data_IF_508441566265
#
_entry.id   IF_508441566265
#
_cell.length_a   1.000
_cell.length_b   1.000
_cell.length_c   1.000
_cell.angle_alpha   90.00
_cell.angle_beta   90.00
_cell.angle_gamma   90.00
#
_symmetry.space_group_name_H-M   'P 1'
#
loop_
_entity.id
_entity.type
_entity.pdbx_description
1 polymer ?
#
# COMPACT_ATOMS: atom_id res chain seq x y z
N UNK A 1 1.60 -2.58 11.49
CA UNK A 1 1.79 -2.28 10.50
C UNK A 1 2.93 -1.55 10.59
N UNK A 2 4.00 -1.05 10.10
CA UNK A 2 5.36 -0.15 10.36
C UNK A 2 4.72 0.80 9.11
N UNK A 3 4.15 2.10 9.54
CA UNK A 3 4.29 2.97 8.68
C UNK A 3 4.88 3.72 7.96
N UNK A 4 5.37 4.86 6.87
CA UNK A 4 6.09 5.05 7.08
C UNK A 4 6.66 6.46 8.06
N UNK A 5 7.84 6.19 8.49
CA UNK A 5 8.13 7.10 9.35
C UNK A 5 8.95 8.10 9.86
N UNK A 6 9.14 9.36 10.14
CA UNK A 6 9.95 10.32 10.06
C UNK A 6 11.98 10.09 9.61
N UNK A 7 11.98 10.98 9.02
CA UNK A 7 13.31 10.83 8.69
C UNK A 7 13.77 12.23 8.49
N UNK A 8 15.13 12.05 9.01
CA UNK A 8 16.20 12.82 9.66
C UNK A 8 16.27 14.29 8.62
N UNK A 9 16.23 14.09 7.01
CA UNK A 9 16.75 14.89 6.45
C UNK A 9 15.43 15.22 4.96
N UNK A 10 14.27 14.38 4.86
CA UNK A 10 13.60 14.27 4.08
C UNK A 10 12.06 14.32 4.48
N UNK A 11 11.67 14.35 6.03
CA UNK A 11 9.67 14.79 6.72
C UNK A 11 10.37 16.07 7.59
N UNK A 12 9.40 16.49 7.62
CA UNK A 12 8.99 17.54 7.93
C UNK A 12 9.29 17.64 10.41
N UNK A 13 9.33 16.19 10.38
CA UNK A 13 8.80 15.50 11.55
C UNK A 13 10.31 15.54 12.51
N UNK A 14 10.47 15.21 13.97
CA UNK A 14 11.57 15.50 14.86
C UNK A 14 12.22 13.79 14.24
N UNK A 15 13.66 13.73 13.63
CA UNK A 15 14.58 12.30 13.50
C UNK A 15 13.70 11.23 14.75
N UNK A 16 13.28 10.37 13.92
CA UNK A 16 12.84 8.75 14.25
C UNK A 16 13.83 8.04 14.19
N UNK A 17 14.63 6.37 15.15
CA UNK A 17 14.83 5.51 14.64
C UNK A 17 14.13 4.35 14.39
N UNK A 18 13.65 3.54 13.39
CA UNK A 18 12.82 2.24 13.96
C UNK A 18 14.19 1.37 14.57
N UNK A 19 13.77 0.57 15.11
CA UNK A 19 13.93 -0.49 15.94
C UNK A 19 13.23 -1.40 16.20
N UNK A 20 13.44 -3.02 15.67
CA UNK A 20 12.77 -3.72 15.37
C UNK A 20 12.76 -4.72 16.44
N UNK A 21 13.81 -4.78 17.70
CA UNK A 21 14.07 -6.03 18.80
C UNK A 21 13.09 -4.96 19.95
N UNK A 22 13.14 -3.32 20.13
CA UNK A 22 12.58 -2.86 20.98
C UNK A 22 10.75 -3.11 20.92
N UNK A 23 10.76 -3.01 19.43
CA UNK A 23 8.68 -3.38 19.23
C UNK A 23 8.68 -5.15 19.20
N UNK A 24 9.74 -6.07 19.18
CA UNK A 24 9.54 -7.27 19.35
C UNK A 24 9.25 -7.54 21.00
N UNK A 25 10.39 -6.80 21.21
CA UNK A 25 10.11 -7.20 23.40
C UNK A 25 8.90 -6.18 23.28
N UNK A 26 8.54 -5.44 23.21
CA UNK A 26 7.00 -4.48 23.08
C UNK A 26 5.82 -5.34 22.69
N UNK A 27 5.50 -6.24 22.08
CA UNK A 27 4.78 -7.12 22.09
C UNK A 27 5.14 -8.40 22.33
N UNK A 28 5.96 -9.20 22.88
CA UNK A 28 6.58 -10.40 23.71
C UNK A 28 5.41 -9.84 24.79
N UNK A 29 6.15 -8.96 25.79
CA UNK A 29 5.85 -8.31 26.71
C UNK A 29 4.31 -8.40 26.87
N UNK A 30 3.66 -7.20 25.86
CA UNK A 30 1.90 -7.27 26.10
C UNK A 30 0.94 -8.04 25.49
N UNK A 31 1.32 -9.25 24.80
CA UNK A 31 0.67 -10.06 23.94
C UNK A 31 1.25 -11.62 23.80
N UNK A 32 2.28 -11.71 24.99
CA UNK A 32 2.97 -13.19 24.41
C UNK A 32 3.49 -13.67 23.26
N UNK A 33 3.81 -12.89 22.18
CA UNK A 33 4.49 -13.34 21.26
C UNK A 33 5.20 -12.18 20.49
N UNK A 34 6.28 -13.36 19.99
CA UNK A 34 7.31 -12.25 19.05
C UNK A 34 7.40 -12.42 18.00
N UNK A 35 7.56 -11.23 17.30
CA UNK A 35 7.23 -10.73 15.79
C UNK A 35 8.23 -11.28 14.96
N UNK A 36 8.02 -11.82 14.07
CA UNK A 36 8.42 -12.57 12.66
C UNK A 36 8.64 -11.66 11.47
N UNK A 37 9.24 -10.89 11.44
CA UNK A 37 9.82 -10.22 10.49
C UNK A 37 10.12 -10.32 8.79
N UNK A 38 10.46 -11.36 8.93
CA UNK A 38 10.38 -12.37 7.51
C UNK A 38 8.87 -13.29 6.87
N UNK A 39 8.16 -13.22 7.85
CA UNK A 39 7.05 -14.17 7.28
C UNK A 39 6.22 -13.61 6.66
N UNK A 40 6.10 -12.36 6.14
CA UNK A 40 4.77 -12.17 4.89
C UNK A 40 5.82 -11.80 3.39
N UNK A 41 7.16 -11.38 4.02
CA UNK A 41 8.14 -11.71 2.54
C UNK A 41 8.50 -13.09 2.22
N UNK A 42 8.28 -14.14 3.09
CA UNK A 42 8.76 -15.40 2.57
C UNK A 42 7.60 -15.94 1.83
N UNK A 43 6.31 -15.62 2.56
CA UNK A 43 5.08 -16.41 2.35
C UNK A 43 4.23 -15.38 1.02
N UNK A 44 4.70 -14.36 0.59
CA UNK A 44 4.10 -13.24 -0.16
C UNK A 44 5.16 -12.55 -1.52
N UNK A 45 6.20 -12.96 -1.08
CA UNK A 45 7.14 -12.63 -1.79
C UNK A 45 8.14 -11.29 -2.12
N UNK A 46 7.70 -10.21 -0.77
CA UNK A 46 7.70 -8.82 -0.35
C UNK A 46 7.99 -8.09 -1.71
N UNK A 47 10.15 -7.79 -1.90
CA UNK A 47 10.22 -6.94 -2.81
C UNK A 47 10.28 -7.47 -4.48
N UNK A 48 9.81 -8.73 -4.65
CA UNK A 48 9.61 -10.22 -5.71
C UNK A 48 8.12 -9.84 -6.16
N UNK A 49 7.49 -9.35 -5.47
CA UNK A 49 5.69 -9.17 -5.42
C UNK A 49 5.45 -9.78 -7.31
N UNK A 50 5.92 -9.01 -8.10
CA UNK A 50 5.70 -9.08 -9.54
C UNK A 50 5.86 -10.52 -10.14
N UNK A 51 7.59 -10.73 -9.65
CA UNK A 51 7.77 -12.34 -10.14
C UNK A 51 6.88 -13.24 -9.33
N UNK A 52 6.38 -13.51 -8.17
CA UNK A 52 5.82 -14.09 -8.06
C UNK A 52 4.41 -14.13 -8.09
N UNK A 53 3.51 -12.43 -8.98
CA UNK A 53 2.47 -12.24 -8.87
C UNK A 53 2.22 -13.21 -10.43
N UNK A 54 3.28 -12.70 -11.36
CA UNK A 54 3.55 -13.22 -12.53
C UNK A 54 3.25 -14.56 -12.85
N UNK A 55 3.97 -15.56 -12.15
CA UNK A 55 3.56 -16.81 -12.44
C UNK A 55 2.32 -17.60 -11.95
N UNK A 56 1.74 -16.78 -10.67
CA UNK A 56 0.54 -17.42 -10.14
C UNK A 56 -0.66 -16.68 -10.08
N UNK A 57 -0.34 -15.47 -10.47
CA UNK A 57 -1.88 -14.16 -9.77
C UNK A 57 -2.67 -14.03 -10.94
N UNK A 58 -3.84 -14.09 -10.95
CA UNK A 58 -4.52 -13.35 -11.95
C UNK A 58 -5.82 -12.45 -11.10
N UNK A 59 -6.36 -11.39 -12.14
CA UNK A 59 -7.46 -10.86 -11.74
C UNK A 59 -7.21 -10.32 -10.56
N UNK A 60 -6.64 -9.21 -10.20
CA UNK A 60 -5.99 -8.78 -9.48
C UNK A 60 -6.00 -6.83 -9.36
N UNK A 61 -6.66 -6.01 -8.91
CA UNK A 61 -6.29 -4.45 -8.68
C UNK A 61 -5.70 -4.02 -8.08
N UNK A 62 -4.96 -3.32 -8.45
CA UNK A 62 -3.86 -2.78 -7.08
C UNK A 62 -4.52 -1.26 -7.79
N UNK A 63 -5.12 -0.81 -6.71
CA UNK A 63 -5.53 0.70 -6.82
C UNK A 63 -4.69 1.81 -5.57
N UNK A 64 -4.03 2.91 -6.29
CA UNK A 64 -3.30 3.73 -5.40
C UNK A 64 -3.35 5.18 -5.60
N UNK A 65 -3.35 5.47 -4.47
CA UNK A 65 -3.49 7.07 -5.04
C UNK A 65 -2.36 7.79 -4.72
N UNK A 66 -1.50 8.74 -5.02
CA UNK A 66 0.13 9.55 -4.83
C UNK A 66 -0.44 10.71 -3.75
N UNK A 67 -1.48 10.88 -3.35
CA UNK A 67 -1.11 11.48 -2.42
C UNK A 67 -1.25 10.44 -0.81
N UNK A 68 -1.48 9.32 -1.59
CA UNK A 68 -1.74 8.49 0.26
C UNK A 68 -0.17 8.11 0.54
N UNK A 69 0.64 8.52 1.21
CA UNK A 69 2.00 7.83 1.93
C UNK A 69 2.23 6.49 1.98
N UNK A 70 0.99 5.80 1.99
CA UNK A 70 1.74 4.06 1.93
C UNK A 70 1.09 3.74 0.52
N UNK A 71 1.18 4.36 -0.72
CA UNK A 71 1.01 4.26 -2.01
C UNK A 71 2.89 3.81 -2.45
N UNK A 72 3.68 4.16 -1.33
CA UNK A 72 5.17 4.27 -2.02
C UNK A 72 5.72 2.73 -1.20
N UNK A 73 4.85 1.86 -0.64
CA UNK A 73 4.77 0.37 -0.21
C UNK A 73 4.17 -0.56 -1.36
N UNK A 74 3.14 0.24 -1.96
CA UNK A 74 2.28 -0.22 -3.01
C UNK A 74 2.81 -1.04 -4.73
N UNK A 75 1.94 -1.00 -4.71
CA UNK A 75 2.10 -1.95 -6.61
C UNK A 75 1.60 -0.87 -7.22
N UNK A 76 2.53 0.04 -8.09
CA UNK A 76 2.25 1.36 -9.35
C UNK A 76 2.50 0.91 -10.55
N UNK A 77 2.19 -0.38 -11.19
CA UNK A 77 2.91 -0.58 -12.34
C UNK A 77 1.77 -2.17 -12.50
N UNK A 78 1.76 -2.14 -14.06
CA UNK A 78 0.67 -3.11 -14.13
C UNK A 78 1.66 -4.43 -14.49
N UNK A 79 1.16 -5.53 -13.86
CA UNK A 79 2.60 -6.67 -13.41
C UNK A 79 2.19 -7.65 -14.70
N UNK A 80 0.49 -7.84 -15.23
CA UNK A 80 0.33 -8.84 -16.60
C UNK A 80 -1.15 -8.03 -16.94
N UNK A 81 -1.77 -8.86 -18.11
CA UNK A 81 -2.87 -8.47 -18.58
C UNK A 81 -4.56 -8.47 -17.50
N UNK A 82 -4.14 -9.11 -16.45
CA UNK A 82 -4.84 -9.41 -15.58
C UNK A 82 -4.68 -9.39 -14.07
N UNK A 83 -3.46 -8.72 -13.72
CA UNK A 83 -2.79 -7.81 -12.61
C UNK A 83 -2.72 -6.65 -12.41
N UNK A 84 -3.36 -5.51 -13.06
CA UNK A 84 -3.29 -3.93 -13.42
C UNK A 84 -3.00 -3.15 -12.23
N UNK A 85 -2.79 -1.83 -12.19
CA UNK A 85 -2.26 -0.85 -11.18
C UNK A 85 -3.18 0.33 -12.10
N UNK A 86 -4.30 1.16 -11.04
CA UNK A 86 -4.94 1.61 -11.08
C UNK A 86 -4.60 3.00 -10.68
N UNK A 87 -3.44 4.00 -10.86
CA UNK A 87 -2.61 4.77 -10.39
C UNK A 87 -3.26 6.20 -10.04
N UNK A 88 -3.91 6.93 -9.27
CA UNK A 88 -4.76 8.48 -9.11
C UNK A 88 -3.65 9.46 -8.59
N UNK A 89 -3.29 10.10 -9.51
CA UNK A 89 -2.49 11.53 -9.07
C UNK A 89 -2.94 12.03 -7.62
N UNK A 90 -4.43 12.38 -7.28
CA UNK A 90 -4.46 13.38 -6.59
C UNK A 90 -5.12 12.34 -6.07
N UNK A 91 -5.22 11.22 -5.60
CA UNK A 91 -6.11 9.92 -4.78
C UNK A 91 -5.39 9.88 -3.63
N UNK A 92 -6.08 10.37 -2.28
CA UNK A 92 -5.76 9.80 -0.59
C UNK A 92 -5.83 8.30 -0.48
N UNK A 93 -5.92 8.05 0.78
CA UNK A 93 -5.82 6.59 1.30
C UNK A 93 -6.95 5.90 0.75
N UNK A 94 -7.17 5.16 -0.72
CA UNK A 94 -8.11 4.53 -0.99
C UNK A 94 -9.25 5.07 -1.21
N UNK A 95 -9.40 6.06 -1.89
CA UNK A 95 -10.19 7.02 -2.13
C UNK A 95 -11.66 5.83 -3.13
N UNK A 96 -11.15 5.38 -4.31
CA UNK A 96 -12.06 4.88 -4.83
C UNK A 96 -12.79 3.70 -4.24
N UNK A 97 -12.68 3.33 -3.09
CA UNK A 97 -13.99 2.55 -1.89
C UNK A 97 -14.73 3.60 -1.33
N UNK A 98 -14.56 4.38 -1.51
CA UNK A 98 -15.67 5.54 -1.00
C UNK A 98 -16.84 6.20 -1.57
N UNK A 99 -17.99 6.26 -1.15
CA UNK A 99 -19.12 6.33 -2.35
C UNK A 99 -18.77 8.08 -2.87
N UNK A 100 -19.32 8.29 -4.04
CA UNK A 100 -18.93 8.89 -5.03
C UNK A 100 -20.10 10.48 -4.69
N UNK A 101 -19.18 11.69 -4.81
CA UNK A 101 -19.47 12.74 -4.26
C UNK A 101 -19.13 13.73 -5.61
N UNK A 102 -20.15 14.03 -6.53
CA UNK A 102 -20.07 14.19 -8.19
C UNK A 102 -19.21 16.04 -7.97
N UNK A 103 -19.93 16.54 -6.69
CA UNK A 103 -19.30 18.14 -6.37
C UNK A 103 -18.14 18.44 -5.75
N UNK A 104 -17.17 17.20 -5.23
CA UNK A 104 -16.51 17.39 -4.50
C UNK A 104 -14.94 16.66 -4.78
N UNK A 105 -15.46 15.96 -5.17
CA UNK A 105 -14.48 14.28 -5.98
C UNK A 105 -13.52 14.96 -7.08
N UNK A 106 -12.22 14.42 -6.85
CA UNK A 106 -11.52 15.09 -7.91
C UNK A 106 -11.53 14.00 -9.37
N UNK A 107 -11.54 14.51 -10.79
CA UNK A 107 -11.78 13.93 -11.37
C UNK A 107 -11.08 12.26 -11.74
N UNK A 108 -10.10 12.62 -11.00
CA UNK A 108 -9.07 11.19 -10.83
C UNK A 108 -10.02 10.03 -10.07
N UNK A 109 -10.79 10.33 -9.33
CA UNK A 109 -11.78 9.16 -8.12
C UNK A 109 -13.05 8.77 -9.20
N UNK A 110 -13.64 9.82 -9.63
CA UNK A 110 -14.87 9.29 -10.95
C UNK A 110 -14.50 8.41 -11.94
N UNK A 111 -13.14 8.44 -12.43
CA UNK A 111 -12.71 7.86 -13.58
C UNK A 111 -12.29 6.36 -13.07
N UNK A 112 -11.79 6.21 -11.34
CA UNK A 112 -11.65 4.76 -10.78
C UNK A 112 -13.11 4.72 -10.89
N UNK A 113 -13.89 5.13 -10.26
CA UNK A 113 -15.18 4.51 -10.10
C UNK A 113 -16.05 3.77 -11.46
N UNK A 114 -15.56 4.77 -12.34
CA UNK A 114 -15.90 4.39 -13.88
C UNK A 114 -15.69 3.44 -14.63
N UNK A 115 -14.24 3.23 -14.27
CA UNK A 115 -13.77 1.73 -14.62
C UNK A 115 -13.99 0.24 -13.61
N UNK A 116 -14.78 0.18 -12.56
CA UNK A 116 -15.35 -0.59 -12.03
C UNK A 116 -17.02 -0.42 -12.46
N UNK A 117 -17.51 0.13 -12.85
CA UNK A 117 -18.65 0.53 -13.57
C UNK A 117 -19.07 0.10 -14.95
N UNK A 118 -18.00 0.12 -15.60
CA UNK A 118 -18.01 -0.21 -17.21
C UNK A 118 -17.56 -1.75 -17.71
N UNK A 119 -17.08 -2.72 -16.71
CA UNK A 119 -17.17 -4.28 -16.83
C UNK A 119 -18.27 -4.93 -16.62
#
# INVERSE_FOLDING_TARGET
MVMPQSSPNTSMYLPFKWNFEDFAYWCEKNYGVRLRSHWIVEEFGGQEIEAVLKRFGSNIVFSNGLVDPLSGGGVLKNISASIVALVTAEGAHHLGLRAIQPEVDPQCDRDLHGWWGGR
#
